data_IF_371884960885
#
_entry.id   IF_371884960885
#
_cell.length_a   1.000
_cell.length_b   1.000
_cell.length_c   1.000
_cell.angle_alpha   90.00
_cell.angle_beta   90.00
_cell.angle_gamma   90.00
#
_symmetry.space_group_name_H-M   'P 1'
#
loop_
_entity.id
_entity.type
_entity.pdbx_description
1 polymer ?
#
# COMPACT_ATOMS: atom_id res chain seq x y z
N UNK A 1 -10.89 16.11 -0.46
CA UNK A 1 -12.00 14.78 0.26
C UNK A 1 -11.77 13.55 -0.22
N UNK A 2 -11.78 13.19 -1.46
CA UNK A 2 -11.64 12.07 -3.02
C UNK A 2 -9.70 11.44 -1.71
N UNK A 3 -8.61 12.19 -2.20
CA UNK A 3 -7.63 11.89 -1.99
C UNK A 3 -7.27 11.30 -1.02
N UNK A 4 -8.01 11.91 0.46
CA UNK A 4 -7.98 11.91 1.60
C UNK A 4 -8.40 10.30 2.26
N UNK A 5 -9.44 10.23 1.69
CA UNK A 5 -9.85 8.26 1.66
C UNK A 5 -9.29 7.82 1.05
N UNK A 6 -8.58 7.77 -0.45
CA UNK A 6 -7.88 7.23 -1.15
C UNK A 6 -6.06 6.47 -0.05
N UNK A 7 -6.13 7.38 0.36
CA UNK A 7 -4.74 7.88 1.16
C UNK A 7 -5.16 7.03 2.73
N UNK A 8 -6.06 7.60 3.37
CA UNK A 8 -6.24 6.45 4.37
C UNK A 8 -6.34 5.13 4.02
N UNK A 9 -6.91 4.55 2.92
CA UNK A 9 -6.95 3.41 2.58
C UNK A 9 -5.32 2.39 2.34
N UNK A 10 -4.42 3.58 1.73
CA UNK A 10 -3.24 3.22 1.45
C UNK A 10 -2.33 2.99 2.77
N UNK A 11 -2.63 4.10 3.96
CA UNK A 11 -1.93 3.74 5.42
C UNK A 11 -2.62 2.37 5.76
N UNK A 12 -3.86 2.23 6.05
CA UNK A 12 -4.56 1.02 6.20
C UNK A 12 -3.78 -0.32 5.54
N UNK A 13 -3.71 -0.20 4.36
CA UNK A 13 -2.50 -1.04 3.82
C UNK A 13 -1.11 -1.29 4.25
N UNK A 14 -0.54 0.00 4.70
CA UNK A 14 0.88 -0.16 5.39
C UNK A 14 1.12 -0.92 6.76
N UNK A 15 -0.27 -0.75 6.86
CA UNK A 15 0.16 -1.09 8.65
C UNK A 15 -0.03 -3.06 8.58
N UNK A 16 -0.48 -3.50 7.58
CA UNK A 16 -0.28 -5.09 7.48
C UNK A 16 0.78 -5.45 7.56
N UNK A 17 1.77 -4.54 6.63
CA UNK A 17 3.63 -5.13 7.19
C UNK A 17 4.49 -4.77 8.43
N UNK A 18 3.71 -4.19 9.33
CA UNK A 18 3.88 -3.80 10.43
C UNK A 18 4.75 -4.65 11.14
N UNK A 19 4.90 -5.89 11.31
CA UNK A 19 5.49 -7.06 12.28
C UNK A 19 6.59 -7.70 11.36
N UNK A 20 6.42 -7.75 10.24
CA UNK A 20 7.52 -8.55 9.14
C UNK A 20 8.47 -7.69 8.13
N UNK A 21 8.27 -5.83 7.72
CA UNK A 21 8.47 -5.39 7.44
C UNK A 21 10.41 -5.12 7.47
N UNK A 22 10.38 -4.91 9.08
CA UNK A 22 11.80 -4.42 10.00
C UNK A 22 12.94 -5.26 8.84
N UNK A 23 13.81 -4.10 8.23
CA UNK A 23 14.26 -2.92 8.99
C UNK A 23 13.83 -2.06 7.96
N UNK A 24 13.36 -2.55 6.48
CA UNK A 24 12.15 -1.55 5.84
C UNK A 24 11.08 -1.10 6.36
N UNK A 25 10.77 0.03 6.04
CA UNK A 25 9.75 0.91 6.17
C UNK A 25 8.30 -0.09 5.97
N UNK A 26 7.12 0.61 6.29
CA UNK A 26 5.72 -0.34 6.16
C UNK A 26 5.54 0.54 5.17
N UNK A 27 5.15 0.33 3.55
CA UNK A 27 4.47 1.06 2.46
C UNK A 27 3.06 0.72 2.03
N UNK A 28 2.28 1.01 1.55
CA UNK A 28 1.03 0.86 0.81
C UNK A 28 0.97 1.57 0.00
N UNK A 29 -0.18 0.89 -0.97
CA UNK A 29 -0.17 1.84 -2.26
C UNK A 29 -1.05 1.20 -2.95
N UNK A 30 -1.77 2.25 -3.55
CA UNK A 30 -3.07 2.41 -4.35
C UNK A 30 -3.38 2.96 -5.15
N UNK A 31 -3.59 2.07 -6.56
CA UNK A 31 -4.05 2.54 -8.06
C UNK A 31 -5.63 2.89 -7.92
N UNK A 32 -6.03 4.59 -8.60
CA UNK A 32 -7.33 4.75 -8.82
C UNK A 32 -7.37 5.31 -10.29
N UNK A 33 -8.09 4.93 -10.72
CA UNK A 33 -8.93 5.20 -12.60
C UNK A 33 -9.52 5.21 -12.52
N UNK A 34 -10.73 6.68 -13.02
CA UNK A 34 -11.91 6.97 -12.94
C UNK A 34 -12.82 6.86 -11.32
N UNK A 35 -12.29 6.95 -10.35
CA UNK A 35 -12.79 7.01 -9.43
C UNK A 35 -13.02 5.50 -8.74
N UNK A 36 -12.06 4.59 -9.84
CA UNK A 36 -12.27 3.04 -9.12
C UNK A 36 -10.82 2.76 -8.54
N UNK A 37 -10.91 2.16 -7.71
CA UNK A 37 -9.12 1.72 -6.75
C UNK A 37 -9.56 -0.03 -7.86
N UNK A 38 -8.55 0.01 -9.02
CA UNK A 38 -7.67 -0.61 -9.98
C UNK A 38 -6.79 -1.23 -9.40
N UNK A 39 -6.12 -1.09 -8.41
CA UNK A 39 -4.57 -1.88 -7.80
C UNK A 39 -4.54 -1.73 -6.59
N UNK A 40 -4.03 -2.48 -5.48
CA UNK A 40 -4.11 -2.12 -4.19
C UNK A 40 -2.36 -2.90 -3.86
N UNK A 41 -1.79 -2.29 -3.11
CA UNK A 41 -0.57 -3.23 -2.30
C UNK A 41 0.15 -2.99 -1.28
N UNK A 42 0.57 -3.87 -0.64
CA UNK A 42 1.68 -3.13 0.50
C UNK A 42 3.40 -4.06 0.82
N UNK A 43 4.10 -4.10 1.27
CA UNK A 43 5.33 -4.41 1.63
C UNK A 43 4.99 -5.06 2.41
N UNK A 44 4.80 -6.21 2.15
CA UNK A 44 4.60 -7.58 3.18
C UNK A 44 5.81 -8.20 4.02
N UNK A 45 7.16 -8.06 3.57
CA UNK A 45 8.57 -8.63 4.27
C UNK A 45 9.92 -7.64 3.73
N UNK A 46 10.66 -7.79 4.44
CA UNK A 46 12.14 -6.82 3.75
C UNK A 46 12.49 -8.19 2.89
N UNK A 47 13.57 -7.70 2.05
CA UNK A 47 13.39 -8.61 0.45
C UNK A 47 12.62 -8.65 -0.46
N UNK A 48 10.98 -8.72 -0.24
CA UNK A 48 9.98 -8.58 -0.97
C UNK A 48 9.73 -7.75 -1.75
N UNK A 49 9.16 -7.57 -3.01
CA UNK A 49 8.66 -6.77 -3.89
C UNK A 49 7.91 -5.40 -3.05
N UNK A 50 7.63 -4.51 -3.32
CA UNK A 50 7.65 -2.95 -2.86
C UNK A 50 5.92 -2.93 -2.93
N UNK A 51 5.63 -1.92 -2.19
CA UNK A 51 3.87 -2.06 -2.56
C UNK A 51 3.54 -1.79 -3.85
N UNK A 52 4.09 -0.99 -4.71
CA UNK A 52 3.52 -0.31 -5.70
C UNK A 52 3.56 -1.49 -6.87
N UNK A 53 4.82 -2.54 -6.47
CA UNK A 53 4.83 -3.54 -7.41
C UNK A 53 3.66 -4.56 -7.55
N UNK A 54 3.02 -4.65 -6.58
CA UNK A 54 2.09 -5.20 -6.01
C UNK A 54 0.55 -4.75 -6.50
N UNK A 55 0.66 -3.54 -6.04
CA UNK A 55 -0.19 -2.55 -6.98
C UNK A 55 -0.78 -2.44 -8.62
N UNK A 56 0.13 -2.58 -9.35
CA UNK A 56 0.44 -2.39 -10.60
C UNK A 56 -0.15 -4.07 -11.10
#
# INVERSE_FOLDING_TARGET
MQDEFYMARALKLAQRGRFTTHPNPNVGCVIVNNGDIVGEGYHQRAGEPHAEVHAL
#
